data_IF_191735622416
#
_entry.id   IF_191735622416
#
_cell.length_a   1.000
_cell.length_b   1.000
_cell.length_c   1.000
_cell.angle_alpha   90.00
_cell.angle_beta   90.00
_cell.angle_gamma   90.00
#
_symmetry.space_group_name_H-M   'P 1'
#
loop_
_entity.id
_entity.type
_entity.pdbx_description
1 polymer ?
#
# COMPACT_ATOMS: atom_id res chain seq x y z
N UNK A 1 -4.13 30.17 12.70
CA UNK A 1 -2.57 29.39 12.65
C UNK A 1 -2.89 28.69 11.06
N UNK A 2 -1.82 28.99 10.50
CA UNK A 2 -1.69 28.53 8.87
C UNK A 2 -1.48 26.58 9.47
N UNK A 3 -2.45 25.99 8.88
CA UNK A 3 -2.15 24.30 8.87
C UNK A 3 -1.11 24.61 7.79
N UNK A 4 -0.01 24.27 8.59
CA UNK A 4 1.17 23.83 7.58
C UNK A 4 0.99 22.73 6.90
N UNK A 5 1.25 23.12 5.53
CA UNK A 5 1.02 22.36 4.27
C UNK A 5 2.04 20.76 4.58
N UNK A 6 1.50 19.86 6.00
CA UNK A 6 2.58 18.44 5.85
C UNK A 6 2.29 17.92 4.66
N UNK A 7 3.59 17.80 4.01
CA UNK A 7 3.89 17.05 2.71
C UNK A 7 3.39 15.54 2.92
N UNK A 8 3.47 14.92 4.38
CA UNK A 8 3.19 13.45 4.69
C UNK A 8 1.70 13.67 4.87
N UNK A 9 1.09 14.41 5.29
CA UNK A 9 -0.40 14.35 5.56
C UNK A 9 -0.91 14.01 4.07
N UNK A 10 -0.96 15.10 3.13
CA UNK A 10 -1.27 15.42 2.09
C UNK A 10 -0.90 14.28 1.31
N UNK A 11 -0.01 13.37 1.29
CA UNK A 11 0.42 11.70 0.69
C UNK A 11 -0.09 11.05 1.30
N UNK A 12 -0.32 10.66 2.65
CA UNK A 12 -1.12 9.74 2.75
C UNK A 12 -2.56 9.86 3.25
N UNK A 13 -3.31 11.23 2.52
CA UNK A 13 -4.40 11.44 1.86
C UNK A 13 -4.64 11.23 0.45
N UNK A 14 -3.43 11.13 0.07
CA UNK A 14 -3.23 10.52 -1.73
C UNK A 14 -3.42 8.33 -1.54
N UNK A 15 -2.87 8.20 -0.81
CA UNK A 15 -2.41 6.83 0.10
C UNK A 15 -4.21 5.96 0.04
N UNK A 16 -4.63 6.83 1.54
CA UNK A 16 -6.00 6.77 1.42
C UNK A 16 -6.97 6.05 0.39
N UNK A 17 -6.98 7.47 -0.56
CA UNK A 17 -7.73 6.84 -2.04
C UNK A 17 -7.26 5.81 -2.71
N UNK A 18 -5.54 5.67 -3.01
CA UNK A 18 -5.49 4.40 -3.43
C UNK A 18 -5.31 3.47 -3.39
N UNK A 19 -5.98 2.95 -1.46
CA UNK A 19 -6.08 1.95 -0.89
C UNK A 19 -8.07 2.04 -1.23
N UNK A 20 -8.46 2.70 -0.43
CA UNK A 20 -10.05 2.63 -0.76
C UNK A 20 -10.10 1.53 -2.57
N UNK A 21 -9.41 2.16 -3.54
CA UNK A 21 -9.66 1.49 -4.98
C UNK A 21 -9.02 0.30 -4.81
N UNK A 22 -8.00 0.01 -4.03
CA UNK A 22 -7.14 -1.65 -3.83
C UNK A 22 -8.77 -2.05 -3.34
N UNK A 23 -8.89 -1.61 -2.22
CA UNK A 23 -10.13 -2.43 -1.46
C UNK A 23 -11.73 -2.66 -2.81
N UNK A 24 -11.55 -1.70 -3.12
CA UNK A 24 -13.06 -1.97 -4.45
C UNK A 24 -12.32 -3.22 -5.18
N UNK A 25 -11.24 -3.45 -5.55
CA UNK A 25 -10.61 -4.28 -6.22
C UNK A 25 -10.41 -6.15 -5.88
N UNK A 26 -10.38 -5.97 -4.48
CA UNK A 26 -10.35 -6.75 -3.74
C UNK A 26 -11.44 -7.61 -3.37
N UNK A 27 -12.73 -6.57 -3.02
CA UNK A 27 -14.01 -6.88 -3.34
C UNK A 27 -14.48 -7.80 -4.39
N UNK A 28 -13.95 -7.29 -5.51
CA UNK A 28 -14.54 -7.67 -6.89
C UNK A 28 -13.94 -9.05 -7.13
N UNK A 29 -12.86 -9.79 -7.28
CA UNK A 29 -11.82 -10.39 -7.79
C UNK A 29 -12.11 -11.05 -6.51
N UNK A 30 -13.52 -11.12 -5.31
CA UNK A 30 -13.31 -11.88 -4.61
C UNK A 30 -15.20 -12.59 -5.07
N UNK A 31 -15.73 -12.02 -6.10
CA UNK A 31 -16.75 -12.56 -6.29
C UNK A 31 -16.95 -13.75 -7.51
N UNK A 32 -17.32 -15.19 -7.55
CA UNK A 32 -17.52 -15.57 -8.08
C UNK A 32 -17.56 -16.10 -9.35
N UNK A 33 -18.93 -15.03 -9.65
CA UNK A 33 -19.52 -15.48 -10.68
C UNK A 33 -19.39 -14.45 -12.29
N UNK A 34 -17.99 -14.42 -12.09
CA UNK A 34 -17.69 -13.44 -13.28
C UNK A 34 -17.20 -15.00 -14.47
N UNK A 35 -16.80 -14.44 -16.05
CA UNK A 35 -16.24 -14.98 -17.13
C UNK A 35 -14.46 -14.86 -16.77
N UNK A 36 -14.28 -15.90 -17.32
CA UNK A 36 -12.46 -16.30 -16.98
C UNK A 36 -11.64 -15.06 -17.87
N UNK A 37 -12.48 -14.13 -18.93
CA UNK A 37 -11.76 -13.30 -19.38
C UNK A 37 -11.88 -11.82 -18.74
N UNK A 38 -13.21 -12.16 -17.99
CA UNK A 38 -13.76 -10.65 -16.72
C UNK A 38 -12.39 -11.21 -15.96
N UNK A 39 -12.60 -12.23 -15.20
CA UNK A 39 -11.76 -12.17 -14.45
C UNK A 39 -9.80 -12.12 -14.80
N UNK A 40 -9.49 -12.75 -15.35
CA UNK A 40 -7.92 -11.82 -16.07
C UNK A 40 -8.07 -10.46 -16.10
N UNK A 41 -8.98 -9.75 -16.67
CA UNK A 41 -8.92 -8.36 -16.81
C UNK A 41 -8.93 -7.47 -15.29
N UNK A 42 -9.55 -8.17 -14.09
CA UNK A 42 -9.94 -7.92 -12.95
C UNK A 42 -8.66 -7.94 -12.00
N UNK A 43 -7.96 -9.09 -12.32
CA UNK A 43 -6.72 -9.69 -12.28
C UNK A 43 -5.57 -8.34 -12.13
N UNK A 44 -5.63 -7.89 -13.60
CA UNK A 44 -4.81 -6.97 -14.41
C UNK A 44 -4.83 -5.98 -13.47
N UNK A 45 -6.25 -5.56 -13.32
CA UNK A 45 -6.60 -4.11 -12.66
C UNK A 45 -6.40 -4.25 -10.69
N UNK A 46 -6.59 -5.56 -10.14
CA UNK A 46 -5.96 -5.24 -8.70
C UNK A 46 -4.76 -5.39 -9.13
N UNK A 47 -3.86 -5.87 -9.50
CA UNK A 47 -1.94 -5.76 -9.77
C UNK A 47 -1.95 -4.08 -10.26
N UNK A 48 -2.23 -3.61 -11.07
CA UNK A 48 -1.85 -2.09 -11.08
C UNK A 48 -2.54 -1.36 -9.86
N UNK A 49 -3.71 -1.61 -9.36
CA UNK A 49 -3.67 -1.11 -7.98
C UNK A 49 -3.11 -1.28 -6.71
N UNK A 50 -2.37 -2.62 -6.87
CA UNK A 50 -1.23 -2.85 -5.86
C UNK A 50 -0.62 -2.01 -5.73
N UNK A 51 0.31 -1.76 -7.00
CA UNK A 51 1.81 -1.32 -7.44
C UNK A 51 1.52 0.47 -7.08
N UNK A 52 0.70 1.55 -7.51
CA UNK A 52 0.52 2.33 -7.02
C UNK A 52 0.04 3.16 -5.70
N UNK A 53 -0.45 1.26 -5.29
CA UNK A 53 -0.86 2.46 -3.73
C UNK A 53 0.47 1.47 -2.94
N UNK A 54 1.18 0.33 -3.55
CA UNK A 54 2.63 0.14 -2.17
C UNK A 54 3.79 1.58 -2.61
N UNK A 55 3.67 2.04 -3.66
CA UNK A 55 4.41 3.18 -4.15
C UNK A 55 4.00 4.33 -3.35
N UNK A 56 2.80 4.96 -3.24
CA UNK A 56 2.40 6.00 -2.32
C UNK A 56 2.92 5.25 -0.78
N UNK A 57 2.59 3.92 -0.15
CA UNK A 57 2.63 3.68 0.87
C UNK A 57 3.95 4.21 1.64
N UNK A 58 5.18 3.58 0.84
CA UNK A 58 6.46 3.20 0.89
C UNK A 58 7.08 5.38 0.91
N UNK A 59 6.63 5.83 0.38
CA UNK A 59 6.60 7.29 0.06
C UNK A 59 5.72 8.30 1.21
N UNK A 60 4.74 7.55 1.86
CA UNK A 60 4.55 8.15 3.03
C UNK A 60 5.25 7.80 3.91
N UNK A 61 5.47 6.69 4.30
CA UNK A 61 6.68 6.31 5.05
C UNK A 61 8.09 7.02 5.40
N UNK A 62 8.64 7.44 4.02
CA UNK A 62 9.70 8.52 3.75
C UNK A 62 9.36 9.52 4.03
N UNK A 63 8.03 10.39 3.46
CA UNK A 63 7.91 11.55 3.79
C UNK A 63 7.72 12.08 5.52
N UNK A 64 7.15 11.19 6.00
CA UNK A 64 6.51 10.46 7.77
C UNK A 64 7.93 10.67 8.75
N UNK A 65 8.94 9.89 8.28
CA UNK A 65 10.37 9.59 8.21
C UNK A 65 11.30 11.07 8.30
N UNK A 66 11.45 11.63 7.39
CA UNK A 66 11.67 12.74 6.69
C UNK A 66 11.07 13.96 8.23
N UNK A 67 9.99 13.85 8.26
CA UNK A 67 9.26 15.02 9.06
C UNK A 67 9.73 14.69 10.82
N UNK A 68 10.24 13.28 11.00
CA UNK A 68 10.53 12.76 12.23
C UNK A 68 11.80 13.80 12.41
N UNK A 69 12.40 13.92 11.10
CA UNK A 69 14.11 14.65 11.53
C UNK A 69 14.98 13.14 10.71
N UNK A 70 14.61 12.32 10.16
CA UNK A 70 15.10 11.24 9.36
C UNK A 70 15.55 11.54 8.08
N UNK A 71 16.71 11.72 7.17
CA UNK A 71 16.91 12.40 6.26
C UNK A 71 17.45 11.57 4.93
N UNK A 72 18.06 10.25 5.31
CA UNK A 72 18.86 9.62 4.71
C UNK A 72 18.27 8.34 4.01
N UNK A 73 16.95 8.84 3.44
CA UNK A 73 16.14 7.82 2.56
C UNK A 73 15.85 7.70 1.19
N UNK A 74 16.75 7.06 0.73
CA UNK A 74 16.62 6.91 -1.26
C UNK A 74 15.69 6.70 -1.54
N UNK A 75 15.25 4.78 -1.11
CA UNK A 75 13.98 4.66 -2.08
C UNK A 75 13.25 3.30 -1.34
N UNK A 76 11.99 2.75 -1.40
CA UNK A 76 11.49 2.24 -1.12
C UNK A 76 12.01 0.98 0.27
N UNK A 77 13.10 0.62 -0.12
CA UNK A 77 13.98 -0.72 0.62
C UNK A 77 14.02 0.10 2.24
N UNK A 78 14.67 1.46 1.98
CA UNK A 78 14.94 2.34 3.15
C UNK A 78 13.92 2.89 4.00
N UNK A 79 12.90 3.22 3.12
CA UNK A 79 11.67 4.09 3.67
C UNK A 79 10.96 2.59 4.29
N UNK A 80 10.86 0.89 3.94
CA UNK A 80 10.41 0.05 4.95
C UNK A 80 10.85 0.15 5.50
N UNK A 81 12.47 -0.11 5.61
CA UNK A 81 13.12 -0.55 6.93
C UNK A 81 13.33 0.87 8.03
N UNK A 82 13.33 2.07 7.93
CA UNK A 82 13.37 3.06 8.65
C UNK A 82 11.78 2.93 9.43
N UNK A 83 10.77 2.80 8.82
CA UNK A 83 9.43 2.43 9.08
C UNK A 83 9.64 1.46 10.11
N UNK A 84 10.04 0.12 10.36
CA UNK A 84 10.04 -0.78 11.21
C UNK A 84 10.69 -0.42 12.39
N UNK A 85 11.94 0.35 11.89
CA UNK A 85 12.85 1.05 13.19
C UNK A 85 11.75 1.36 14.46
N UNK A 86 11.23 2.79 13.45
CA UNK A 86 10.31 3.88 14.19
C UNK A 86 8.85 3.10 14.70
N UNK A 87 8.47 2.11 14.25
CA UNK A 87 7.51 1.27 14.80
C UNK A 87 5.99 1.77 14.25
N UNK A 88 6.18 1.72 12.67
CA UNK A 88 4.72 2.44 12.09
C UNK A 88 4.55 1.43 11.58
N UNK A 89 5.21 0.16 11.30
CA UNK A 89 5.07 -0.84 10.63
C UNK A 89 5.53 -2.27 11.68
N UNK A 90 5.29 -3.50 11.63
CA UNK A 90 5.68 -4.34 12.31
C UNK A 90 5.94 -6.00 11.53
N UNK A 91 5.14 -6.17 10.38
CA UNK A 91 5.27 -7.23 9.85
C UNK A 91 5.78 -7.67 8.32
N UNK A 92 7.31 -7.80 8.46
CA UNK A 92 8.26 -8.84 7.51
C UNK A 92 7.81 -8.78 6.52
N UNK A 93 6.46 -9.01 6.51
CA UNK A 93 5.68 -9.16 4.50
C UNK A 93 5.87 -8.09 4.14
N UNK A 94 5.71 -6.81 4.43
CA UNK A 94 6.11 -5.57 4.02
C UNK A 94 7.30 -5.37 2.89
N UNK A 95 8.28 -6.27 3.44
CA UNK A 95 9.91 -6.85 2.98
C UNK A 95 9.47 -7.16 1.32
N UNK A 96 8.30 -8.47 1.65
CA UNK A 96 8.40 -9.33 0.94
C UNK A 96 7.75 -8.20 -0.47
N UNK A 97 6.96 -7.58 -0.02
CA UNK A 97 6.38 -7.10 -0.85
C UNK A 97 6.39 -5.80 -1.90
N UNK A 98 7.92 -5.81 -1.58
CA UNK A 98 8.69 -4.98 -2.55
C UNK A 98 9.31 -6.20 -3.63
N UNK A 99 9.24 -7.38 -3.69
CA UNK A 99 10.26 -8.40 -4.15
C UNK A 99 8.54 -9.03 -5.46
N UNK A 100 7.84 -9.10 -4.44
CA UNK A 100 6.17 -9.16 -5.34
C UNK A 100 5.99 -8.08 -6.37
N UNK A 101 6.32 -6.72 -5.52
CA UNK A 101 5.99 -5.41 -6.52
C UNK A 101 7.04 -5.57 -7.85
N UNK A 102 8.13 -5.79 -7.80
CA UNK A 102 9.32 -5.55 -8.76
C UNK A 102 8.62 -7.05 -10.02
N UNK A 103 8.37 -8.39 -9.36
CA UNK A 103 8.02 -9.26 -10.17
C UNK A 103 6.60 -8.74 -11.22
N UNK A 104 5.65 -7.98 -10.48
CA UNK A 104 4.30 -7.70 -11.35
C UNK A 104 4.80 -6.91 -12.66
N UNK A 105 5.85 -6.44 -12.64
CA UNK A 105 6.53 -5.83 -14.01
C UNK A 105 7.47 -6.75 -15.01
N UNK A 106 7.61 -8.18 -14.89
CA UNK A 106 8.19 -8.52 -15.28
C UNK A 106 7.83 -9.49 -16.06
N UNK A 107 7.47 -9.78 -17.17
CA UNK A 107 7.05 -11.23 -17.72
C UNK A 107 6.67 -12.51 -17.10
N UNK A 108 4.88 -12.69 -16.91
CA UNK A 108 4.08 -13.47 -16.16
C UNK A 108 4.46 -15.09 -16.53
N UNK A 109 5.30 -15.94 -15.87
CA UNK A 109 4.27 -16.91 -16.00
C UNK A 109 3.18 -17.13 -14.56
N UNK A 110 2.42 -18.01 -15.47
CA UNK A 110 0.65 -17.86 -15.00
C UNK A 110 0.85 -18.66 -13.42
N UNK A 111 1.91 -19.15 -13.14
CA UNK A 111 1.98 -19.61 -11.45
C UNK A 111 1.89 -18.31 -10.93
N UNK A 112 2.80 -17.65 -11.04
CA UNK A 112 3.91 -16.34 -10.12
C UNK A 112 2.48 -15.60 -10.35
N UNK A 113 1.81 -15.08 -11.35
CA UNK A 113 0.82 -14.01 -11.58
C UNK A 113 -0.30 -14.76 -10.44
N UNK A 114 -0.55 -15.57 -10.21
CA UNK A 114 -2.02 -15.81 -8.97
C UNK A 114 -1.14 -15.75 -7.46
N UNK A 115 0.39 -16.75 -7.50
CA UNK A 115 0.39 -16.03 -6.14
C UNK A 115 0.63 -14.77 -5.84
N UNK A 116 1.41 -13.69 -6.39
CA UNK A 116 1.37 -12.40 -6.34
C UNK A 116 -0.78 -11.84 -5.94
N UNK A 117 -1.31 -12.59 -7.02
CA UNK A 117 -2.75 -12.25 -6.71
C UNK A 117 -3.40 -12.55 -5.32
N UNK A 118 -3.31 -13.49 -5.02
CA UNK A 118 -3.57 -14.45 -3.77
C UNK A 118 -2.79 -13.55 -1.86
N UNK A 119 -1.78 -13.22 -2.76
CA UNK A 119 -0.38 -12.49 -1.38
C UNK A 119 -0.93 -10.44 -1.59
N UNK A 120 -1.47 -10.57 -2.61
CA UNK A 120 -2.26 -9.02 -2.73
C UNK A 120 -3.10 -8.79 -2.08
N UNK A 121 -4.51 -10.07 -1.98
CA UNK A 121 -5.73 -9.67 -1.10
C UNK A 121 -5.60 -10.25 -0.15
N UNK A 122 -4.90 -11.71 0.28
CA UNK A 122 -4.56 -12.08 1.82
C UNK A 122 -3.96 -11.41 2.42
N UNK A 123 -2.47 -11.00 2.03
CA UNK A 123 -1.19 -10.00 2.77
C UNK A 123 -0.97 -8.89 2.41
N UNK A 124 -1.06 -8.43 1.11
CA UNK A 124 -0.64 -6.61 1.47
C UNK A 124 -1.72 -5.94 1.91
N UNK A 125 -2.93 -6.03 1.11
CA UNK A 125 -4.12 -4.95 1.22
C UNK A 125 -4.39 -5.52 2.95
N UNK A 126 -4.50 -6.60 3.55
CA UNK A 126 -4.44 -6.29 5.31
C UNK A 126 -3.43 -5.54 5.76
N UNK A 127 -1.89 -5.77 5.75
CA UNK A 127 -1.18 -4.57 5.66
C UNK A 127 -1.16 -2.89 5.79
N UNK A 128 -1.85 -2.83 4.42
CA UNK A 128 -2.33 -1.42 3.90
C UNK A 128 -3.29 -0.96 4.77
N UNK A 129 -4.52 -1.68 4.90
CA UNK A 129 -5.50 -1.01 6.28
C UNK A 129 -4.43 -0.83 7.25
N UNK A 130 -3.57 -1.50 7.77
CA UNK A 130 -2.73 -1.86 9.63
C UNK A 130 -2.37 -0.46 9.22
N UNK A 131 -1.94 -0.44 8.47
CA UNK A 131 -0.69 1.31 8.07
C UNK A 131 -1.88 2.02 7.77
N UNK A 132 -3.05 2.13 7.66
CA UNK A 132 -3.58 3.12 7.40
C UNK A 132 -4.23 4.06 8.90
N UNK A 133 -4.74 2.60 9.47
CA UNK A 133 -5.24 2.63 11.16
C UNK A 133 -4.43 3.31 11.66
N UNK A 134 -2.95 2.91 11.96
CA UNK A 134 -1.78 3.56 12.37
C UNK A 134 -1.53 5.03 11.94
N UNK A 135 -1.70 5.51 10.83
CA UNK A 135 -1.15 7.03 10.41
C UNK A 135 -2.33 7.78 10.77
N UNK A 136 -3.53 6.95 10.58
CA UNK A 136 -4.74 8.49 10.87
C UNK A 136 -4.76 9.08 12.03
N UNK A 137 -4.36 8.58 13.02
CA UNK A 137 -4.33 9.37 14.51
C UNK A 137 -3.16 10.50 14.81
N UNK A 138 -2.13 10.18 13.79
CA UNK A 138 -1.23 10.39 13.75
C UNK A 138 -1.14 11.92 12.73
N UNK A 139 -2.15 11.70 11.76
CA UNK A 139 -2.20 13.13 10.80
C UNK A 139 -3.32 14.25 11.30
N UNK A 140 -3.53 13.78 12.65
CA UNK A 140 -4.51 15.09 13.07
C UNK A 140 -5.91 14.67 12.95
N UNK A 141 -6.42 12.99 12.42
CA UNK A 141 -7.48 12.90 11.81
C UNK A 141 -7.99 12.33 13.49
N UNK A 142 -8.66 13.01 13.85
CA UNK A 142 -9.48 12.62 15.03
C UNK A 142 -10.42 11.82 14.65
N UNK A 143 -10.63 10.63 15.57
CA UNK A 143 -11.89 9.84 15.30
C UNK A 143 -13.07 10.27 16.16
N UNK A 144 -13.82 10.91 14.73
CA UNK A 144 -14.90 11.67 14.97
C UNK A 144 -15.39 12.37 13.26
N UNK A 145 -16.34 10.93 13.14
CA UNK A 145 -17.55 11.12 12.14
C UNK A 145 -18.06 10.11 11.31
N UNK A 146 -18.66 8.95 11.84
CA UNK A 146 -19.55 8.29 11.08
C UNK A 146 -20.68 8.81 11.05
#
# INVERSE_FOLDING_TARGET
MEEKDIRWVQRFANYRKALGRLGMAVDIVAREDADAAVKELMKEGLIQRFEYTHELAWKVMKDYAEYQGYTEIRGSRDAFRKAFEIGIIADRRWMESIEDRNLTSHNYDDETAEEIYEAIVNVYYPLFRSFEDLMLPLAGADNTSL
#
